data_IF_658352444058
#
_entry.id   IF_658352444058
#
_cell.length_a   1.000
_cell.length_b   1.000
_cell.length_c   1.000
_cell.angle_alpha   90.00
_cell.angle_beta   90.00
_cell.angle_gamma   90.00
#
_symmetry.space_group_name_H-M   'P 1'
#
loop_
_entity.id
_entity.type
_entity.pdbx_description
1 polymer ?
#
# COMPACT_ATOMS: atom_id res chain seq x y z
N UNK A 1 12.57 -13.16 -5.65
CA UNK A 1 13.14 -11.73 -5.84
C UNK A 1 14.44 -12.01 -6.34
N UNK A 2 14.64 -11.17 -7.06
CA UNK A 2 16.22 -10.92 -8.43
C UNK A 2 17.46 -10.76 -7.30
N UNK A 3 16.88 -10.64 -6.11
CA UNK A 3 18.18 -9.86 -5.51
C UNK A 3 18.33 -10.37 -3.92
N UNK A 4 19.13 -10.46 -3.27
CA UNK A 4 18.90 -11.40 -1.74
C UNK A 4 18.52 -10.17 -0.71
N UNK A 5 17.33 -10.65 -0.02
CA UNK A 5 16.66 -9.60 0.55
C UNK A 5 15.37 -9.01 -0.14
N UNK A 6 14.67 -9.32 -1.35
CA UNK A 6 13.89 -8.93 -1.82
C UNK A 6 12.60 -9.69 -1.85
N UNK A 7 11.82 -9.38 -0.73
CA UNK A 7 10.45 -10.03 -0.51
C UNK A 7 9.10 -9.32 -0.12
N UNK A 8 8.14 -9.34 -0.54
CA UNK A 8 7.02 -8.68 -1.08
C UNK A 8 6.35 -9.48 0.00
N UNK A 9 4.97 -9.05 0.67
CA UNK A 9 3.59 -9.80 1.85
C UNK A 9 2.78 -9.17 1.82
N UNK A 10 1.74 -9.57 1.10
CA UNK A 10 0.39 -8.45 1.87
C UNK A 10 -0.85 -9.30 1.97
N UNK A 11 -1.33 -8.69 2.99
CA UNK A 11 -2.64 -9.81 3.54
C UNK A 11 -3.68 -9.02 3.19
N UNK A 12 -4.77 -9.14 2.83
CA UNK A 12 -6.23 -8.19 2.35
C UNK A 12 -7.06 -9.05 3.11
N UNK A 13 -8.04 -7.96 3.21
CA UNK A 13 -9.58 -8.60 3.54
C UNK A 13 -10.68 -7.87 3.26
N UNK A 14 -12.00 -8.55 2.75
CA UNK A 14 -12.91 -7.42 2.68
C UNK A 14 -14.16 -8.61 2.68
N UNK A 15 -14.98 -7.24 3.42
CA UNK A 15 -16.32 -7.57 3.75
C UNK A 15 -17.46 -6.67 2.53
N UNK A 16 -18.28 -7.17 1.72
CA UNK A 16 -19.48 -6.56 1.38
C UNK A 16 -21.33 -7.23 2.06
N UNK A 17 -21.50 -6.29 2.38
CA UNK A 17 -23.07 -6.49 3.36
C UNK A 17 -23.74 -5.23 2.16
N UNK A 18 -24.84 -6.15 1.87
CA UNK A 18 -26.20 -5.35 1.18
C UNK A 18 -27.44 -6.01 2.00
N UNK A 19 -28.33 -4.88 2.34
CA UNK A 19 -29.82 -5.16 2.90
C UNK A 19 -30.86 -4.31 2.55
N UNK A 20 -32.25 -5.11 2.06
CA UNK A 20 -33.08 -4.45 1.94
C UNK A 20 -33.81 -3.73 3.49
N UNK A 21 -33.99 -2.68 4.19
CA UNK A 21 -34.72 -2.61 5.40
C UNK A 21 -35.63 -2.46 4.89
N UNK A 22 -36.67 -1.66 4.08
CA UNK A 22 -37.99 -2.28 3.49
C UNK A 22 -37.64 -2.01 1.52
N UNK A 23 -38.91 -1.98 1.24
CA UNK A 23 -39.41 -2.15 -0.05
C UNK A 23 -38.70 -1.37 -0.92
N UNK A 24 -38.72 -0.31 -0.23
CA UNK A 24 -38.29 1.06 -0.75
C UNK A 24 -36.48 1.90 -0.02
N UNK A 25 -35.89 0.94 0.99
CA UNK A 25 -34.84 1.79 1.12
C UNK A 25 -34.04 -0.10 1.04
N UNK A 26 -33.09 0.45 0.73
CA UNK A 26 -31.75 -0.47 0.45
C UNK A 26 -30.06 0.41 1.41
N UNK A 27 -29.62 -0.34 1.92
CA UNK A 27 -28.38 0.08 2.52
C UNK A 27 -27.69 -0.92 2.17
N UNK A 28 -25.98 -0.62 2.67
CA UNK A 28 -24.91 -1.63 2.10
C UNK A 28 -23.85 -0.94 2.89
N UNK A 29 -22.66 -1.60 3.04
CA UNK A 29 -21.17 -1.70 3.29
C UNK A 29 -20.37 -2.42 2.55
N UNK A 30 -19.40 -1.83 1.97
CA UNK A 30 -17.75 -2.71 1.23
C UNK A 30 -16.68 -2.07 1.93
N UNK A 31 -16.08 -2.88 2.19
CA UNK A 31 -14.95 -2.50 3.37
C UNK A 31 -13.60 -3.43 2.95
N UNK A 32 -12.74 -3.31 2.61
CA UNK A 32 -11.24 -3.51 2.54
C UNK A 32 -10.56 -2.91 3.32
N UNK A 33 -9.59 -4.13 3.92
CA UNK A 33 -8.38 -3.51 4.47
C UNK A 33 -7.28 -4.55 3.80
N UNK A 34 -5.85 -4.02 3.84
CA UNK A 34 -5.11 -4.60 3.30
C UNK A 34 -3.70 -4.18 4.19
N UNK A 35 -3.24 -5.01 4.08
CA UNK A 35 -1.52 -5.15 5.45
C UNK A 35 -0.74 -5.75 4.74
N UNK A 36 0.16 -4.60 4.07
CA UNK A 36 1.36 -4.40 3.34
C UNK A 36 2.50 -4.40 4.23
N UNK A 37 3.41 -4.94 4.60
CA UNK A 37 4.84 -5.13 5.10
C UNK A 37 6.32 -6.06 4.36
N UNK A 38 7.10 -4.98 5.09
CA UNK A 38 8.50 -5.67 4.65
C UNK A 38 9.64 -4.85 5.52
N UNK A 39 10.30 -6.13 5.66
CA UNK A 39 11.24 -5.97 6.53
C UNK A 39 12.99 -6.09 6.74
N UNK A 40 13.04 -6.73 5.01
CA UNK A 40 14.12 -6.91 4.47
C UNK A 40 14.89 -5.56 3.88
N UNK A 41 16.28 -5.87 4.03
CA UNK A 41 17.21 -4.90 2.91
C UNK A 41 17.43 -5.38 2.07
N UNK A 42 17.18 -5.36 0.84
CA UNK A 42 18.13 -5.45 -0.40
C UNK A 42 19.44 -5.54 -0.54
N UNK A 43 20.27 -6.29 -1.05
CA UNK A 43 21.67 -6.11 -1.12
C UNK A 43 21.75 -5.45 -2.18
N UNK A 44 23.04 -4.33 -2.10
CA UNK A 44 23.62 -3.16 -3.05
C UNK A 44 24.18 -3.13 -3.82
N UNK A 45 23.36 -3.16 -5.13
CA UNK A 45 24.16 -3.92 -6.23
C UNK A 45 24.44 -2.80 -6.91
N UNK A 46 24.91 -1.42 -6.82
CA UNK A 46 25.54 -0.26 -7.11
C UNK A 46 26.99 -0.44 -6.84
N UNK A 47 27.28 -1.26 -5.91
CA UNK A 47 28.77 -1.74 -5.92
C UNK A 47 29.01 -2.85 -6.28
N UNK A 48 28.32 -4.30 -6.84
CA UNK A 48 28.43 -5.04 -7.59
C UNK A 48 29.23 -4.94 -8.71
N UNK A 49 28.17 -3.77 -9.92
CA UNK A 49 29.18 -3.85 -11.01
C UNK A 49 30.48 -3.53 -10.91
N UNK A 50 31.18 -2.83 -10.24
CA UNK A 50 32.83 -2.53 -10.21
C UNK A 50 33.27 -3.45 -9.44
N UNK A 51 32.94 -4.80 -8.98
CA UNK A 51 33.35 -5.52 -8.30
C UNK A 51 34.23 -6.61 -9.00
N UNK A 52 35.38 -6.74 -8.87
CA UNK A 52 36.01 -8.43 -9.18
C UNK A 52 35.45 -9.71 -9.47
N UNK A 53 35.14 -10.53 -10.75
CA UNK A 53 34.16 -11.65 -10.81
C UNK A 53 35.43 -12.57 -9.29
N UNK A 54 36.56 -12.73 -9.25
CA UNK A 54 37.10 -13.24 -7.96
C UNK A 54 36.90 -12.80 -6.92
N UNK A 55 36.67 -12.26 -6.61
CA UNK A 55 36.49 -11.44 -5.21
C UNK A 55 35.53 -12.30 -4.57
N UNK A 56 36.02 -12.22 -2.82
CA UNK A 56 35.40 -13.15 -1.75
C UNK A 56 34.62 -12.53 -1.31
N UNK A 57 33.13 -13.01 -0.95
CA UNK A 57 32.12 -11.84 0.02
C UNK A 57 32.06 -12.78 1.19
N UNK A 58 32.79 -13.45 1.41
CA UNK A 58 33.14 -13.75 3.00
C UNK A 58 34.39 -13.97 3.28
N UNK A 59 35.25 -13.99 4.22
CA UNK A 59 36.29 -14.18 5.29
C UNK A 59 36.39 -15.99 5.27
N UNK A 60 37.75 -16.76 5.61
CA UNK A 60 37.60 -18.23 6.06
C UNK A 60 36.60 -18.30 6.92
N UNK A 61 36.07 -17.71 8.15
CA UNK A 61 35.37 -17.77 9.24
C UNK A 61 33.43 -18.06 8.75
N UNK A 62 33.92 -17.62 7.42
CA UNK A 62 32.09 -17.01 7.09
C UNK A 62 31.16 -15.88 7.29
N UNK A 63 31.84 -15.32 7.90
CA UNK A 63 31.98 -13.81 8.28
C UNK A 63 31.86 -12.95 6.84
N UNK A 64 30.82 -12.00 6.95
CA UNK A 64 30.90 -11.31 5.47
C UNK A 64 32.26 -10.25 5.68
N UNK A 65 33.17 -10.51 4.61
CA UNK A 65 34.11 -9.50 4.15
C UNK A 65 33.80 -8.32 3.84
N UNK A 66 34.39 -7.16 4.57
CA UNK A 66 33.56 -5.36 4.43
C UNK A 66 34.42 -5.55 3.08
N UNK A 67 35.27 -5.57 2.50
CA UNK A 67 35.67 -4.75 1.31
C UNK A 67 36.66 -6.25 0.25
N UNK A 68 35.56 -6.69 -0.64
CA UNK A 68 35.70 -7.86 -1.32
C UNK A 68 36.96 -8.07 -2.33
N UNK A 69 37.52 -7.09 -2.47
CA UNK A 69 38.87 -6.80 -3.13
C UNK A 69 40.07 -6.26 -2.71
N UNK A 70 39.56 -5.85 -1.11
CA UNK A 70 40.58 -5.12 -0.46
C UNK A 70 40.90 -3.97 -0.65
N UNK A 71 39.79 -3.28 -1.82
CA UNK A 71 40.01 -1.97 -2.35
C UNK A 71 38.99 -1.78 -1.27
N UNK A 72 39.04 -0.55 -0.34
CA UNK A 72 38.42 0.17 0.78
C UNK A 72 36.79 1.12 -0.16
N UNK A 73 36.96 1.42 -1.34
CA UNK A 73 36.32 2.25 -2.33
C UNK A 73 35.20 0.99 -2.76
N UNK A 74 35.30 0.03 -2.64
CA UNK A 74 34.26 -1.07 -3.03
C UNK A 74 34.29 -2.12 -1.64
N UNK A 75 33.01 -1.48 -1.36
CA UNK A 75 32.12 -2.37 -0.27
C UNK A 75 31.13 -3.31 -1.05
N UNK A 76 31.30 -4.67 0.10
CA UNK A 76 30.52 -5.22 -0.45
C UNK A 76 29.06 -5.45 -0.54
N UNK A 77 28.30 -5.59 -1.42
CA UNK A 77 27.07 -5.60 -1.27
C UNK A 77 26.13 -6.57 -0.77
N UNK A 78 26.58 -7.00 0.10
CA UNK A 78 25.69 -7.58 1.03
C UNK A 78 25.56 -7.25 2.57
N UNK A 79 26.78 -6.85 2.54
CA UNK A 79 26.66 -5.70 4.19
C UNK A 79 26.27 -5.07 5.07
N UNK A 80 25.10 -4.21 3.80
CA UNK A 80 24.33 -3.70 3.75
C UNK A 80 22.79 -4.22 4.47
N UNK A 81 22.99 -5.72 3.60
CA UNK A 81 21.62 -6.78 4.12
C UNK A 81 22.07 -7.26 5.88
N UNK A 82 22.84 -7.42 6.18
CA UNK A 82 23.46 -7.92 7.15
C UNK A 82 23.51 -7.46 8.48
N UNK A 83 24.06 -6.04 8.35
CA UNK A 83 23.59 -5.16 9.46
C UNK A 83 22.88 -4.15 9.18
N UNK A 84 22.14 -3.49 8.62
CA UNK A 84 21.26 -2.67 8.62
C UNK A 84 19.87 -3.47 9.06
N UNK A 85 18.93 -2.22 9.92
CA UNK A 85 17.84 -2.93 9.92
C UNK A 85 16.73 -2.28 9.57
N UNK A 86 15.37 -2.78 8.70
CA UNK A 86 14.59 -1.83 7.99
C UNK A 86 13.37 -2.40 8.71
N UNK A 87 12.35 -1.89 9.28
CA UNK A 87 10.63 -1.82 9.05
C UNK A 87 9.58 -0.86 8.24
N UNK A 88 9.26 -1.83 7.42
CA UNK A 88 8.00 -1.23 6.63
C UNK A 88 6.44 -1.70 6.39
N UNK A 89 6.08 -0.44 6.84
CA UNK A 89 4.38 -1.36 7.03
C UNK A 89 3.39 -0.12 6.46
N UNK A 90 2.73 -0.64 5.46
CA UNK A 90 1.12 0.64 5.25
C UNK A 90 -0.04 -0.88 5.07
N UNK A 91 -0.50 -0.07 6.14
CA UNK A 91 -2.26 0.09 6.16
C UNK A 91 -3.18 0.59 5.55
N UNK A 92 -4.10 0.14 4.62
CA UNK A 92 -5.32 1.57 3.99
C UNK A 92 -6.73 0.36 4.26
N UNK A 93 -7.54 0.74 5.11
CA UNK A 93 -8.53 0.60 4.83
C UNK A 93 -9.91 1.80 3.95
N UNK A 94 -10.10 0.70 3.02
CA UNK A 94 -10.94 1.43 2.04
C UNK A 94 -12.44 1.06 2.45
N UNK A 95 -13.75 1.85 2.24
CA UNK A 95 -14.58 1.79 2.62
C UNK A 95 -15.96 2.76 2.08
N UNK A 96 -16.85 2.00 1.92
CA UNK A 96 -17.98 2.57 0.99
C UNK A 96 -19.11 2.16 1.80
N UNK A 97 -20.21 3.53 2.08
CA UNK A 97 -21.17 2.92 2.89
C UNK A 97 -22.39 3.69 1.93
N UNK A 98 -23.34 3.11 1.05
CA UNK A 98 -24.37 3.18 0.64
C UNK A 98 -25.60 3.45 0.84
N UNK A 99 -27.03 4.57 0.38
CA UNK A 99 -28.16 3.93 1.07
C UNK A 99 -28.68 4.29 -0.22
N UNK A 100 -29.87 3.95 -0.90
CA UNK A 100 -30.45 3.56 -2.01
C UNK A 100 -31.95 3.38 -1.53
N UNK A 101 -32.75 4.92 -2.28
CA UNK A 101 -34.16 5.02 -2.16
C UNK A 101 -34.92 4.80 -3.41
N UNK A 102 -35.99 4.17 -3.49
CA UNK A 102 -36.56 3.75 -4.70
C UNK A 102 -38.03 4.91 -4.44
N UNK A 103 -38.29 5.62 -4.90
CA UNK A 103 -39.34 6.67 -4.99
C UNK A 103 -40.51 6.34 -6.33
N UNK A 104 -41.53 6.75 -6.23
CA UNK A 104 -42.19 6.13 -7.26
C UNK A 104 -41.94 7.04 -8.68
N UNK A 105 -42.47 7.04 -9.36
CA UNK A 105 -42.28 7.47 -11.00
C UNK A 105 -41.14 7.13 -11.49
N UNK A 106 -40.31 6.08 -11.21
CA UNK A 106 -39.14 5.66 -11.41
C UNK A 106 -38.44 6.68 -10.96
N UNK A 107 -38.30 7.36 -9.86
CA UNK A 107 -37.21 7.58 -9.38
C UNK A 107 -35.91 6.68 -8.60
N UNK A 108 -35.05 7.15 -8.66
CA UNK A 108 -33.89 6.69 -6.74
C UNK A 108 -33.30 7.22 -6.51
N UNK A 109 -33.06 7.52 -5.41
CA UNK A 109 -32.12 8.55 -5.01
C UNK A 109 -30.75 7.41 -4.02
N UNK A 110 -29.53 7.87 -4.93
CA UNK A 110 -28.55 7.01 -4.04
C UNK A 110 -27.50 7.83 -3.61
N UNK A 111 -26.67 7.80 -2.24
CA UNK A 111 -25.92 8.44 -2.02
C UNK A 111 -25.02 7.24 -1.17
N UNK A 112 -23.42 7.80 -2.06
CA UNK A 112 -22.53 7.14 -1.67
C UNK A 112 -21.12 7.66 -1.11
N UNK A 113 -20.95 7.25 0.26
CA UNK A 113 -19.98 7.64 1.03
C UNK A 113 -19.09 6.75 1.32
N UNK A 114 -17.87 7.66 0.60
CA UNK A 114 -16.37 6.30 0.50
C UNK A 114 -15.52 7.38 1.69
N UNK A 115 -14.75 6.35 2.31
CA UNK A 115 -13.61 6.64 3.30
C UNK A 115 -12.27 5.67 2.85
N UNK A 116 -11.06 6.28 2.60
CA UNK A 116 -9.58 6.38 2.64
C UNK A 116 -9.07 6.43 3.57
N UNK A 117 -8.79 5.60 4.89
CA UNK A 117 -7.21 5.18 5.00
C UNK A 117 -6.37 4.91 4.87
N UNK A 118 -5.17 5.54 5.33
CA UNK A 118 -3.59 4.90 5.04
C UNK A 118 -2.96 5.66 6.12
N UNK A 119 -2.39 4.55 6.51
CA UNK A 119 -1.21 4.18 7.74
C UNK A 119 0.02 3.73 6.82
N UNK A 120 1.16 4.50 7.05
CA UNK A 120 2.39 4.11 6.66
C UNK A 120 3.16 4.34 7.93
N UNK A 121 4.26 3.26 8.14
CA UNK A 121 5.41 3.57 9.08
C UNK A 121 6.30 2.90 8.51
N UNK A 122 7.63 3.67 8.83
CA UNK A 122 9.28 3.28 8.00
C UNK A 122 10.09 3.77 9.08
N UNK A 123 10.92 2.25 9.44
CA UNK A 123 12.04 2.78 10.31
C UNK A 123 12.97 2.07 10.12
N UNK A 124 13.99 2.93 9.64
CA UNK A 124 15.38 2.37 9.30
C UNK A 124 16.25 2.63 10.11
N UNK A 125 17.41 1.88 10.31
CA UNK A 125 19.02 1.89 10.82
C UNK A 125 19.70 1.52 10.54
N UNK A 126 20.66 2.12 10.10
CA UNK A 126 22.01 1.96 9.47
C UNK A 126 23.12 2.18 9.95
N UNK A 127 23.68 0.54 10.43
CA UNK A 127 25.09 0.35 10.85
C UNK A 127 26.06 1.04 10.97
N UNK A 128 26.82 1.68 12.06
CA UNK A 128 27.94 2.10 11.47
C UNK A 128 28.90 0.91 11.28
N UNK A 129 29.26 -0.24 11.49
CA UNK A 129 29.69 -1.60 10.50
C UNK A 129 30.42 -1.00 9.27
N UNK A 130 28.77 -0.19 8.90
CA UNK A 130 29.16 0.54 7.19
C UNK A 130 30.54 1.69 7.35
N UNK A 131 31.04 1.50 6.28
CA UNK A 131 32.37 2.55 6.29
C UNK A 131 32.03 4.38 5.89
N UNK A 132 30.71 4.29 5.65
CA UNK A 132 30.07 5.60 5.39
C UNK A 132 29.01 6.16 6.30
N UNK A 133 28.72 5.32 7.12
CA UNK A 133 28.42 5.88 8.44
C UNK A 133 29.02 5.90 9.72
N UNK A 134 28.27 6.89 10.61
CA UNK A 134 29.05 7.68 11.95
C UNK A 134 29.01 6.67 12.96
N UNK A 135 30.52 6.34 13.74
CA UNK A 135 29.71 5.55 15.41
C UNK A 135 28.61 6.10 15.76
N UNK A 136 28.33 4.91 16.51
CA UNK A 136 27.05 4.77 17.22
C UNK A 136 25.59 4.55 15.55
N UNK A 137 25.76 4.30 14.49
CA UNK A 137 24.92 4.10 13.58
C UNK A 137 23.86 5.43 13.28
N UNK A 138 22.87 5.34 12.27
CA UNK A 138 21.90 6.47 11.84
C UNK A 138 20.72 5.97 11.98
N UNK A 139 19.65 6.47 12.84
CA UNK A 139 18.30 6.06 12.33
C UNK A 139 17.29 7.01 11.86
N UNK A 140 15.91 6.77 11.56
CA UNK A 140 15.12 7.46 10.97
C UNK A 140 13.84 6.54 11.12
N UNK A 141 13.09 7.30 11.70
CA UNK A 141 11.42 7.14 11.66
C UNK A 141 10.08 8.03 11.24
N UNK A 142 9.71 7.39 9.96
CA UNK A 142 8.95 8.45 9.43
C UNK A 142 7.41 7.19 9.55
N UNK A 143 6.72 8.34 9.91
CA UNK A 143 4.97 7.96 10.00
C UNK A 143 4.09 8.93 9.45
N UNK A 144 3.48 8.58 8.38
CA UNK A 144 2.30 9.11 7.69
C UNK A 144 0.88 8.41 8.09
N UNK A 145 -0.13 9.39 7.97
CA UNK A 145 -1.27 9.10 7.93
C UNK A 145 -2.17 9.88 6.22
N UNK A 146 -2.85 9.19 6.18
CA UNK A 146 -3.71 10.26 5.24
C UNK A 146 -5.44 9.90 5.72
N UNK A 147 -6.01 10.50 4.75
CA UNK A 147 -7.66 10.48 5.15
C UNK A 147 -8.44 11.74 3.89
N UNK A 148 -8.76 10.39 3.49
CA UNK A 148 -9.39 11.03 1.51
C UNK A 148 -11.16 10.50 2.58
N UNK A 149 -12.02 11.39 1.77
CA UNK A 149 -13.37 11.24 1.80
C UNK A 149 -14.12 11.63 0.83
N UNK A 150 -15.03 10.91 0.12
CA UNK A 150 -16.02 11.78 -0.74
C UNK A 150 -17.43 10.91 -0.82
N UNK A 151 -18.01 12.13 -0.84
CA UNK A 151 -20.08 11.68 -1.22
C UNK A 151 -20.11 12.21 -2.56
N UNK A 152 -20.85 10.45 -3.02
CA UNK A 152 -21.33 10.79 -4.41
C UNK A 152 -22.88 10.78 -3.91
N UNK A 153 -23.94 11.36 -4.50
CA UNK A 153 -25.68 11.91 -4.76
C UNK A 153 -26.12 11.79 -6.07
N UNK A 154 -26.73 10.32 -6.03
CA UNK A 154 -26.72 10.26 -7.33
C UNK A 154 -28.52 9.86 -7.42
N UNK A 155 -29.16 10.97 -8.87
CA UNK A 155 -30.60 10.69 -8.99
C UNK A 155 -30.89 10.27 -9.84
N UNK A 156 -31.47 9.21 -10.16
CA UNK A 156 -31.75 8.34 -11.40
C UNK A 156 -33.31 8.41 -11.76
N UNK A 157 -33.82 8.84 -12.81
CA UNK A 157 -34.75 8.79 -13.26
C UNK A 157 -35.08 7.74 -14.67
N UNK A 158 -35.47 6.75 -14.32
CA UNK A 158 -36.01 5.82 -15.53
C UNK A 158 -37.68 5.45 -15.52
N UNK A 159 -37.70 5.67 -16.91
CA UNK A 159 -39.03 5.62 -17.00
C UNK A 159 -40.04 5.64 -18.39
N UNK A 160 -40.68 4.45 -18.93
CA UNK A 160 -41.14 4.45 -19.91
C UNK A 160 -42.80 4.79 -20.48
N UNK A 161 -42.43 5.68 -21.37
CA UNK A 161 -43.37 6.27 -22.01
C UNK A 161 -44.25 6.04 -22.85
N UNK A 162 -45.50 5.61 -22.57
CA UNK A 162 -46.57 4.59 -23.76
C UNK A 162 -46.16 3.56 -24.12
N UNK A 163 -45.21 2.56 -23.29
CA UNK A 163 -44.77 1.40 -23.32
C UNK A 163 -43.52 1.29 -24.94
N UNK A 164 -43.77 2.16 -25.18
CA UNK A 164 -42.21 2.39 -26.51
C UNK A 164 -41.40 3.19 -25.82
N UNK A 165 -41.11 4.53 -25.42
CA UNK A 165 -39.98 5.23 -25.30
C UNK A 165 -39.69 5.27 -24.02
N UNK A 166 -38.15 4.35 -23.91
CA UNK A 166 -37.94 4.56 -22.26
C UNK A 166 -36.93 5.37 -22.30
N UNK A 167 -36.68 6.62 -21.05
CA UNK A 167 -35.91 7.64 -21.08
C UNK A 167 -35.05 6.95 -19.58
N UNK A 168 -33.98 6.93 -20.01
CA UNK A 168 -33.05 6.73 -18.69
C UNK A 168 -31.94 8.14 -18.41
N UNK A 169 -32.06 8.75 -17.10
CA UNK A 169 -31.45 10.03 -16.67
C UNK A 169 -30.89 10.31 -15.61
N UNK A 170 -29.85 10.16 -15.78
CA UNK A 170 -28.99 10.15 -14.26
C UNK A 170 -28.08 11.50 -13.55
N UNK A 171 -28.38 11.96 -12.65
CA UNK A 171 -27.71 13.64 -12.15
C UNK A 171 -27.13 12.49 -11.21
N UNK A 172 -25.58 13.65 -10.80
CA UNK A 172 -24.67 13.00 -9.79
C UNK A 172 -23.90 14.35 -9.48
N UNK A 173 -24.38 14.60 -8.17
CA UNK A 173 -23.11 15.64 -7.64
C UNK A 173 -22.60 14.77 -6.45
N UNK A 174 -21.13 14.92 -6.83
CA UNK A 174 -19.78 14.72 -5.65
C UNK A 174 -19.54 15.95 -4.76
N UNK A 175 -18.65 15.37 -3.78
CA UNK A 175 -17.94 16.39 -2.88
C UNK A 175 -17.04 15.70 -2.48
N UNK A 176 -15.90 16.30 -2.16
CA UNK A 176 -14.67 15.65 -1.67
C UNK A 176 -14.10 16.84 -0.44
#
# INVERSE_FOLDING_TARGET
GYKVGDSFQTVRARINLDTDITKWLKIGIAAQFADRGNKDIVADTGNADGMSPYASMYEEDGSIKKYPTDDARIINPLLTHSVDKKFYKTQTLNSTIYGRITLPYGFSYQTNFNVRYGWRKQYYYKSDERPSISKGGEASRDEYSDYEWLVDNMLKWNYTIAGIHNIDATFVYSAE
#
